data_IF_453740109398
#
_entry.id   IF_453740109398
#
_cell.length_a   1.000
_cell.length_b   1.000
_cell.length_c   1.000
_cell.angle_alpha   90.00
_cell.angle_beta   90.00
_cell.angle_gamma   90.00
#
_symmetry.space_group_name_H-M   'P 1'
#
loop_
_entity.id
_entity.type
_entity.pdbx_description
1 polymer ?
#
# COMPACT_ATOMS: atom_id res chain seq x y z
N UNK A 1 -5.71 -54.35 -37.28
CA UNK A 1 -6.06 -53.06 -37.73
C UNK A 1 -6.11 -52.09 -36.94
N UNK A 2 -5.11 -51.01 -37.93
CA UNK A 2 -4.45 -50.08 -37.34
C UNK A 2 -5.45 -48.89 -37.48
N UNK A 3 -5.45 -47.73 -36.74
CA UNK A 3 -5.78 -46.44 -37.37
C UNK A 3 -5.75 -45.15 -35.64
N UNK A 4 -4.03 -44.73 -35.90
CA UNK A 4 -3.33 -43.79 -35.36
C UNK A 4 -4.17 -42.64 -35.99
N UNK A 5 -4.66 -41.93 -34.99
CA UNK A 5 -4.99 -40.40 -35.50
C UNK A 5 -3.71 -39.52 -34.81
N UNK A 6 -3.10 -39.16 -35.64
CA UNK A 6 -2.55 -37.96 -35.21
C UNK A 6 -3.17 -36.69 -35.51
N UNK A 7 -3.26 -35.68 -35.05
CA UNK A 7 -3.58 -34.27 -35.16
C UNK A 7 -2.54 -33.34 -35.10
N UNK A 8 -2.59 -33.03 -36.71
CA UNK A 8 -1.21 -31.88 -36.98
C UNK A 8 -1.82 -30.33 -36.68
N UNK A 9 -0.74 -29.92 -36.01
CA UNK A 9 -0.93 -28.39 -36.10
C UNK A 9 -0.56 -27.65 -37.13
N UNK A 10 -1.03 -26.66 -37.42
CA UNK A 10 -0.58 -26.03 -38.46
C UNK A 10 0.19 -24.17 -37.86
N UNK A 11 1.88 -24.01 -38.13
CA UNK A 11 2.59 -23.30 -38.14
C UNK A 11 2.19 -21.93 -38.48
N UNK A 12 2.14 -20.81 -37.87
CA UNK A 12 2.09 -19.12 -38.92
C UNK A 12 3.10 -19.24 -39.06
N UNK A 13 3.72 -18.43 -40.88
CA UNK A 13 4.54 -17.79 -40.89
C UNK A 13 4.45 -16.57 -41.13
N UNK A 14 4.94 -15.76 -39.99
CA UNK A 14 5.01 -13.95 -40.45
C UNK A 14 6.51 -13.51 -41.04
N UNK A 15 6.11 -13.09 -42.34
CA UNK A 15 7.20 -12.54 -43.20
C UNK A 15 8.32 -11.89 -42.85
N UNK A 16 9.54 -12.01 -42.85
CA UNK A 16 10.60 -11.02 -43.32
C UNK A 16 10.64 -10.11 -44.35
N UNK A 17 10.52 -8.56 -44.01
CA UNK A 17 11.70 -7.29 -44.75
C UNK A 17 11.11 -6.53 -44.06
N UNK A 18 12.47 -5.72 -43.74
CA UNK A 18 12.60 -4.09 -43.98
C UNK A 18 13.57 -3.87 -43.61
N UNK A 19 14.96 -4.17 -44.18
CA UNK A 19 16.34 -3.02 -44.50
C UNK A 19 15.77 -1.76 -45.28
N UNK A 20 16.36 -0.86 -44.57
CA UNK A 20 15.96 0.31 -45.38
C UNK A 20 17.71 1.42 -44.38
N UNK A 21 19.04 1.18 -45.16
CA UNK A 21 20.03 2.15 -44.94
C UNK A 21 20.30 3.40 -44.53
N UNK A 22 21.29 4.23 -44.18
CA UNK A 22 21.61 5.68 -44.43
C UNK A 22 20.72 6.77 -44.20
N UNK A 23 20.90 7.68 -44.23
CA UNK A 23 21.81 9.00 -43.73
C UNK A 23 22.68 9.88 -43.45
N UNK A 24 23.85 9.82 -43.03
CA UNK A 24 24.26 10.83 -42.37
C UNK A 24 24.13 12.54 -42.59
N UNK A 25 23.43 13.27 -41.81
CA UNK A 25 23.68 14.17 -42.08
C UNK A 25 24.45 15.67 -41.30
N UNK A 26 25.88 15.67 -41.36
CA UNK A 26 26.40 16.58 -40.28
C UNK A 26 25.59 18.11 -40.98
N UNK A 27 25.59 19.18 -39.89
CA UNK A 27 25.60 20.61 -40.06
C UNK A 27 25.22 21.07 -38.70
N UNK A 28 25.92 21.63 -37.69
CA UNK A 28 26.54 22.84 -37.66
C UNK A 28 25.46 24.19 -36.81
N UNK A 29 26.04 24.21 -35.93
CA UNK A 29 25.90 25.34 -35.24
C UNK A 29 24.17 26.22 -34.73
N UNK A 30 24.12 27.12 -33.87
CA UNK A 30 24.99 27.82 -33.13
C UNK A 30 24.80 27.58 -31.69
N UNK A 31 26.21 28.00 -30.78
CA UNK A 31 25.67 28.83 -29.67
C UNK A 31 25.12 29.74 -29.26
N UNK A 32 24.06 29.60 -28.17
CA UNK A 32 23.61 30.11 -27.34
C UNK A 32 24.12 30.55 -26.43
N UNK A 33 24.76 31.59 -26.45
CA UNK A 33 25.96 32.40 -25.39
C UNK A 33 24.66 32.90 -24.46
N UNK A 34 24.17 32.37 -22.91
CA UNK A 34 23.12 32.55 -22.16
C UNK A 34 23.54 34.06 -22.00
N UNK A 35 22.82 35.06 -22.01
CA UNK A 35 23.27 36.59 -21.18
C UNK A 35 23.38 36.44 -19.73
N UNK A 36 24.42 37.11 -19.32
CA UNK A 36 24.29 36.81 -17.45
C UNK A 36 22.66 38.18 -16.82
N UNK A 37 21.95 37.34 -16.72
CA UNK A 37 20.99 38.53 -16.02
C UNK A 37 21.80 38.77 -14.46
N UNK A 38 22.22 40.11 -13.98
CA UNK A 38 22.47 41.06 -13.43
C UNK A 38 21.61 40.31 -12.09
N UNK A 39 21.65 40.31 -11.16
CA UNK A 39 20.96 40.46 -9.92
C UNK A 39 20.97 42.18 -9.07
N UNK A 40 19.68 42.74 -8.96
CA UNK A 40 19.73 44.09 -8.34
C UNK A 40 19.50 43.93 -6.75
N UNK A 41 21.12 44.29 -6.13
CA UNK A 41 21.02 44.02 -4.88
C UNK A 41 19.96 44.76 -4.22
N UNK A 42 19.31 44.09 -3.07
CA UNK A 42 18.00 44.86 -2.14
C UNK A 42 18.32 46.28 -1.24
N UNK A 43 17.91 47.03 -1.40
CA UNK A 43 18.09 47.99 -0.85
C UNK A 43 18.04 47.59 0.87
N UNK A 44 18.89 48.21 1.88
CA UNK A 44 18.92 48.05 3.02
C UNK A 44 18.19 48.81 4.24
N UNK A 45 17.47 47.82 4.11
CA UNK A 45 16.09 48.44 5.78
C UNK A 45 16.56 48.40 6.24
N UNK A 46 17.36 49.15 7.61
CA UNK A 46 17.40 49.60 8.80
C UNK A 46 16.46 49.56 9.73
N UNK A 47 15.98 48.40 9.88
CA UNK A 47 14.74 48.87 10.89
C UNK A 47 14.62 48.74 12.11
N UNK A 48 15.10 49.64 13.19
CA UNK A 48 15.28 49.92 14.65
C UNK A 48 14.39 48.38 15.23
N UNK A 49 15.25 47.54 15.93
CA UNK A 49 15.05 47.01 16.59
C UNK A 49 14.39 47.55 18.82
N UNK A 50 12.95 47.93 18.55
CA UNK A 50 12.84 48.24 19.38
C UNK A 50 11.90 46.98 20.13
N UNK A 51 11.92 46.93 20.98
CA UNK A 51 11.28 45.67 22.03
C UNK A 51 9.79 45.17 21.66
N UNK A 52 9.65 43.88 21.17
CA UNK A 52 8.26 43.14 21.37
C UNK A 52 8.97 41.86 22.28
N UNK A 53 8.20 41.84 23.67
CA UNK A 53 8.17 40.58 24.49
C UNK A 53 7.53 39.64 23.39
N UNK A 54 7.95 38.65 22.62
CA UNK A 54 7.26 37.77 22.01
C UNK A 54 7.14 36.51 23.18
N UNK A 55 5.97 36.56 23.69
CA UNK A 55 5.13 35.24 24.11
C UNK A 55 4.52 34.91 23.01
N UNK A 56 4.60 33.65 22.11
CA UNK A 56 3.84 33.27 21.53
C UNK A 56 2.78 32.46 21.72
N UNK A 57 1.20 32.88 21.32
CA UNK A 57 -0.03 32.28 21.37
C UNK A 57 -0.47 31.29 20.37
N UNK A 58 0.76 30.33 20.41
CA UNK A 58 0.56 29.35 19.53
C UNK A 58 0.47 27.83 20.21
N UNK A 59 -0.46 27.43 21.68
CA UNK A 59 -0.42 26.88 21.94
C UNK A 59 -1.45 25.78 20.76
N UNK A 60 -0.93 25.75 19.54
CA UNK A 60 -1.46 24.87 18.95
C UNK A 60 -1.78 23.15 18.98
N UNK A 61 -3.09 22.49 19.53
CA UNK A 61 -2.83 21.48 20.28
C UNK A 61 -1.82 20.67 19.26
N UNK A 62 -0.85 19.36 19.82
CA UNK A 62 0.29 18.57 19.29
C UNK A 62 -1.24 17.82 18.40
N UNK A 63 -1.44 18.00 16.84
CA UNK A 63 -2.11 17.32 16.12
C UNK A 63 -1.20 16.43 15.76
N UNK A 64 -1.12 15.17 16.57
CA UNK A 64 0.21 13.96 16.76
C UNK A 64 -1.50 13.55 14.90
N UNK A 65 -0.75 13.49 13.93
CA UNK A 65 -0.76 13.29 12.59
C UNK A 65 -0.25 12.01 13.26
N UNK A 66 -0.13 11.54 13.95
CA UNK A 66 -0.10 9.45 13.85
C UNK A 66 -1.06 8.79 14.84
N UNK A 67 -2.39 8.98 13.93
CA UNK A 67 -3.17 8.11 15.01
C UNK A 67 -2.73 6.39 15.26
N UNK A 68 -2.24 6.26 15.99
CA UNK A 68 -1.73 4.48 16.12
C UNK A 68 -3.05 3.50 16.02
N UNK A 69 -2.95 2.37 15.33
CA UNK A 69 -3.90 1.45 14.84
C UNK A 69 -4.17 1.14 16.41
N UNK A 70 -5.80 1.16 16.82
CA UNK A 70 -6.80 0.29 17.60
C UNK A 70 -6.29 -0.58 17.48
N UNK A 71 -6.40 -1.62 16.37
CA UNK A 71 -6.93 -3.22 16.27
C UNK A 71 -5.26 -3.82 17.06
N UNK A 72 -5.45 -4.72 17.64
CA UNK A 72 -4.25 -5.49 18.32
C UNK A 72 -3.39 -6.18 17.67
N UNK A 73 -2.31 -6.14 17.88
CA UNK A 73 -1.56 -6.49 17.00
C UNK A 73 -1.81 -8.49 17.44
N UNK A 74 -0.85 -9.01 16.73
CA UNK A 74 -0.59 -10.56 16.47
C UNK A 74 0.70 -10.95 16.13
N UNK A 75 1.41 -11.35 16.92
CA UNK A 75 2.49 -12.04 16.54
C UNK A 75 2.41 -13.56 16.13
N UNK A 76 3.65 -14.46 16.26
CA UNK A 76 3.66 -15.98 15.74
C UNK A 76 2.88 -17.01 16.73
N UNK A 77 3.27 -16.24 18.27
CA UNK A 77 3.11 -16.85 19.56
C UNK A 77 1.45 -16.54 19.11
N UNK A 78 0.57 -15.70 19.00
CA UNK A 78 -0.75 -15.63 19.47
C UNK A 78 -1.32 -15.79 18.36
N UNK A 79 -0.89 -16.04 17.14
CA UNK A 79 -2.06 -16.72 15.81
C UNK A 79 -2.61 -17.49 16.21
N UNK A 80 -2.06 -18.70 16.89
CA UNK A 80 -3.34 -20.03 16.70
C UNK A 80 -4.41 -19.80 17.58
N UNK A 81 -4.17 -18.97 18.96
CA UNK A 81 -5.16 -18.79 19.81
C UNK A 81 -6.25 -17.34 19.67
N UNK A 82 -5.52 -16.51 19.01
CA UNK A 82 -5.96 -15.39 18.19
C UNK A 82 -7.11 -15.95 17.10
N UNK A 83 -6.76 -16.37 15.61
CA UNK A 83 -6.84 -16.20 14.35
C UNK A 83 -7.25 -17.73 14.42
N UNK A 84 -6.83 -18.93 14.69
CA UNK A 84 -7.17 -20.08 14.25
C UNK A 84 -8.25 -20.70 15.08
N UNK A 85 -7.96 -20.62 16.41
CA UNK A 85 -9.10 -21.04 17.19
C UNK A 85 -10.17 -20.03 17.99
N UNK A 86 -10.33 -18.46 16.97
CA UNK A 86 -11.82 -17.98 17.21
C UNK A 86 -12.54 -18.62 16.81
N UNK A 87 -13.67 -18.46 17.99
CA UNK A 87 -15.15 -18.76 17.39
C UNK A 87 -16.06 -17.74 16.83
N UNK A 88 -15.52 -16.48 17.25
CA UNK A 88 -15.38 -15.33 16.30
C UNK A 88 -15.20 -15.34 15.20
N UNK A 89 -15.60 -14.96 13.95
CA UNK A 89 -14.45 -14.49 12.81
C UNK A 89 -13.83 -13.66 12.80
N UNK A 90 -12.24 -13.75 12.25
CA UNK A 90 -11.63 -12.85 13.02
C UNK A 90 -11.09 -12.33 11.07
N UNK A 91 -10.36 -10.71 11.43
CA UNK A 91 -10.28 -9.59 10.47
C UNK A 91 -8.55 -9.33 10.64
N UNK A 92 -7.63 -9.86 9.34
CA UNK A 92 -6.21 -9.72 9.92
C UNK A 92 -5.81 -8.25 8.78
N UNK A 93 -4.96 -7.48 9.32
CA UNK A 93 -4.08 -6.93 8.21
C UNK A 93 -3.14 -7.35 8.22
N UNK A 94 -2.34 -7.59 7.56
CA UNK A 94 -1.13 -7.46 7.14
C UNK A 94 -0.65 -6.22 6.78
N UNK A 95 0.65 -5.46 7.35
CA UNK A 95 1.31 -4.60 7.23
C UNK A 95 2.59 -4.91 7.45
N UNK A 96 3.25 -3.54 6.61
CA UNK A 96 4.66 -3.11 7.32
C UNK A 96 5.33 -2.16 7.66
N UNK A 97 6.21 -1.49 8.39
CA UNK A 97 6.53 -0.45 8.81
C UNK A 97 7.17 0.63 7.85
N UNK A 98 7.49 0.10 6.66
CA UNK A 98 8.54 1.04 5.70
C UNK A 98 6.75 0.68 4.45
N UNK A 99 5.62 0.74 4.51
CA UNK A 99 4.55 0.87 4.11
C UNK A 99 4.34 2.20 3.84
N UNK A 100 3.97 2.81 3.00
CA UNK A 100 3.22 3.97 3.12
C UNK A 100 1.79 3.75 2.83
N UNK A 101 1.13 2.96 1.75
CA UNK A 101 -0.75 2.99 2.07
C UNK A 101 -0.70 2.68 2.90
N UNK A 102 0.13 1.16 3.78
CA UNK A 102 -1.06 1.05 4.68
C UNK A 102 -1.59 2.00 6.03
N UNK A 103 -0.50 3.04 6.02
CA UNK A 103 -1.10 4.25 6.54
C UNK A 103 -2.72 4.86 6.85
N UNK A 104 -3.18 4.21 5.31
CA UNK A 104 -4.62 5.15 4.97
C UNK A 104 -5.65 3.77 5.61
N UNK A 105 -4.73 2.14 5.56
CA UNK A 105 -5.84 1.04 5.48
C UNK A 105 -6.25 0.89 7.14
N UNK A 106 -4.97 1.33 8.09
CA UNK A 106 -5.01 0.96 9.72
C UNK A 106 -6.45 1.88 10.29
N UNK A 107 -6.81 2.97 9.89
CA UNK A 107 -7.88 3.86 10.23
C UNK A 107 -9.11 3.61 9.98
N UNK A 108 -9.05 2.57 8.66
CA UNK A 108 -10.65 1.88 8.29
C UNK A 108 -10.62 0.92 9.02
N UNK A 109 -9.18 -0.03 8.95
CA UNK A 109 -9.44 -1.21 9.98
C UNK A 109 -10.17 -1.22 11.99
N UNK A 110 -9.60 -0.01 12.19
CA UNK A 110 -9.83 0.27 13.78
C UNK A 110 -11.29 0.87 13.50
N UNK A 111 -11.91 1.52 12.57
CA UNK A 111 -13.56 1.72 12.64
C UNK A 111 -13.95 0.33 12.34
N UNK A 112 -13.61 -0.54 11.51
CA UNK A 112 -14.49 -1.68 10.98
C UNK A 112 -14.59 -2.38 12.69
N UNK A 113 -13.35 -2.70 12.95
CA UNK A 113 -13.30 -2.84 14.77
C UNK A 113 -14.44 -2.69 15.96
N UNK A 114 -14.39 -1.09 15.62
CA UNK A 114 -15.98 -0.55 16.75
C UNK A 114 -17.25 -0.86 16.30
N UNK A 115 -17.52 -0.64 14.91
CA UNK A 115 -18.49 -1.12 13.71
C UNK A 115 -19.03 -2.23 14.19
N UNK A 116 -18.36 -3.59 14.35
CA UNK A 116 -18.78 -4.79 14.25
C UNK A 116 -17.78 -5.46 15.57
N UNK A 117 -17.60 -4.67 16.91
CA UNK A 117 -17.24 -5.06 17.99
C UNK A 117 -18.28 -6.21 18.67
N UNK A 118 -18.01 -7.57 19.15
CA UNK A 118 -18.72 -8.74 19.15
C UNK A 118 -18.86 -9.45 18.53
N UNK A 119 -19.18 -8.88 17.34
CA UNK A 119 -19.24 -9.63 15.77
C UNK A 119 -17.87 -10.27 15.43
N UNK A 120 -17.09 -9.16 15.01
CA UNK A 120 -15.76 -9.39 14.34
C UNK A 120 -14.59 -9.14 15.33
N UNK A 121 -13.62 -9.90 15.25
CA UNK A 121 -12.40 -9.30 16.14
C UNK A 121 -11.85 -8.93 14.85
N UNK A 122 -10.46 -7.55 15.21
CA UNK A 122 -9.80 -7.25 14.10
C UNK A 122 -8.32 -7.26 14.57
N UNK A 123 -7.29 -8.13 14.18
CA UNK A 123 -6.05 -7.94 14.52
C UNK A 123 -5.11 -7.36 13.43
N UNK A 124 -3.98 -6.59 13.57
CA UNK A 124 -2.59 -6.22 12.61
C UNK A 124 -1.71 -7.37 12.98
N UNK A 125 -1.03 -7.53 11.61
CA UNK A 125 0.61 -8.53 11.92
C UNK A 125 1.12 -7.82 10.72
N UNK A 126 2.70 -7.71 11.81
CA UNK A 126 3.41 -7.18 10.87
C UNK A 126 4.15 -8.00 10.37
N UNK A 127 4.70 -8.28 8.70
CA UNK A 127 5.34 -9.20 7.97
C UNK A 127 6.55 -9.16 8.23
N UNK A 128 7.24 -8.00 8.33
CA UNK A 128 8.89 -7.83 8.38
C UNK A 128 9.05 -8.63 10.06
N UNK A 129 8.40 -8.93 11.05
CA UNK A 129 8.37 -9.58 11.91
C UNK A 129 8.21 -11.00 12.07
N UNK A 130 6.90 -11.29 11.85
CA UNK A 130 6.28 -12.55 11.60
C UNK A 130 6.14 -13.05 10.21
N UNK A 131 7.60 -13.74 9.66
CA UNK A 131 7.58 -13.66 8.04
C UNK A 131 6.92 -14.93 7.28
N UNK A 132 7.18 -15.99 8.90
CA UNK A 132 6.70 -17.35 8.25
C UNK A 132 5.33 -17.50 8.29
N UNK A 133 4.52 -16.69 8.82
CA UNK A 133 2.60 -16.63 8.68
C UNK A 133 2.72 -15.53 7.41
N UNK A 134 3.66 -14.98 6.90
CA UNK A 134 2.88 -13.90 5.90
C UNK A 134 3.29 -15.31 4.39
N UNK A 135 4.58 -15.98 4.91
CA UNK A 135 4.87 -16.45 4.00
C UNK A 135 3.82 -17.92 3.33
N UNK A 136 3.44 -18.17 4.68
CA UNK A 136 1.78 -19.83 4.63
C UNK A 136 0.71 -19.26 3.86
N UNK A 137 0.39 -17.54 4.23
CA UNK A 137 -0.90 -17.10 3.35
C UNK A 137 -0.09 -16.61 2.19
N UNK A 138 1.04 -16.66 1.64
CA UNK A 138 1.33 -15.94 0.31
C UNK A 138 1.58 -14.50 0.03
N UNK A 139 1.61 -13.85 1.39
CA UNK A 139 2.00 -11.97 1.33
C UNK A 139 3.19 -11.79 0.60
N UNK A 140 2.68 -11.44 -0.25
CA UNK A 140 3.90 -10.87 -1.15
C UNK A 140 4.17 -9.57 -1.19
N UNK A 141 3.00 -8.85 -1.31
CA UNK A 141 2.87 -7.69 -0.36
C UNK A 141 1.96 -6.85 -0.12
N UNK A 142 2.30 -5.75 0.78
CA UNK A 142 1.16 -5.22 1.62
C UNK A 142 0.51 -3.79 0.91
N UNK A 143 -0.39 -3.33 1.89
CA UNK A 143 -1.19 -4.35 2.54
C UNK A 143 -2.11 -5.17 1.98
N UNK A 144 -2.48 -6.21 2.43
CA UNK A 144 -3.58 -7.45 2.78
C UNK A 144 -4.29 -7.59 3.94
N UNK A 145 -5.36 -7.93 3.56
CA UNK A 145 -6.35 -8.00 4.57
C UNK A 145 -7.11 -9.15 4.50
N UNK A 146 -6.76 -10.35 5.27
CA UNK A 146 -7.55 -11.81 5.29
C UNK A 146 -8.29 -11.93 5.83
N UNK A 147 -9.61 -12.21 5.84
CA UNK A 147 -10.98 -12.79 6.76
C UNK A 147 -10.34 -14.30 7.21
N UNK A 148 -10.64 -14.84 8.17
CA UNK A 148 -10.89 -16.06 8.53
C UNK A 148 -12.13 -16.55 9.43
N UNK A 149 -12.71 -17.86 8.86
CA UNK A 149 -14.05 -17.97 10.16
C UNK A 149 -13.59 -19.88 10.19
N UNK A 150 -13.53 -19.97 11.46
CA UNK A 150 -13.49 -20.60 11.64
C UNK A 150 -12.07 -22.08 11.56
N UNK A 151 -11.04 -20.86 12.19
CA UNK A 151 -9.74 -21.52 11.15
C UNK A 151 -9.57 -21.20 9.97
N UNK A 152 -10.05 -21.12 9.07
CA UNK A 152 -10.15 -21.37 7.83
C UNK A 152 -9.79 -19.81 7.19
N UNK A 153 -8.90 -19.30 6.25
CA UNK A 153 -9.09 -18.45 5.49
C UNK A 153 -10.32 -18.42 4.30
N UNK A 154 -11.34 -17.28 4.24
CA UNK A 154 -12.31 -17.45 3.76
C UNK A 154 -12.11 -16.20 2.62
N UNK A 155 -11.69 -15.04 2.91
CA UNK A 155 -11.65 -14.30 2.22
C UNK A 155 -10.65 -13.44 2.02
N UNK A 156 -10.20 -12.61 1.05
CA UNK A 156 -9.17 -11.26 0.88
C UNK A 156 -9.59 -10.25 0.46
N UNK A 157 -8.86 -9.17 0.94
CA UNK A 157 -8.79 -7.79 0.18
C UNK A 157 -7.45 -7.22 0.23
N UNK A 158 -6.94 -6.74 -0.89
CA UNK A 158 -5.52 -7.00 -1.08
C UNK A 158 -5.50 -5.28 -2.06
N UNK A 159 -4.31 -4.79 -1.56
CA UNK A 159 -4.22 -3.41 -1.60
C UNK A 159 -4.95 -1.88 -0.60
N UNK A 160 -4.56 -1.23 -0.92
CA UNK A 160 -5.68 -0.26 -0.54
C UNK A 160 -6.76 -0.01 -1.16
N UNK A 161 -7.67 -0.23 -0.18
CA UNK A 161 -9.38 -0.14 -1.00
C UNK A 161 -10.29 0.69 -0.25
N UNK A 162 -11.25 1.32 -1.03
CA UNK A 162 -12.58 2.10 -0.27
C UNK A 162 -12.69 0.94 0.73
N UNK A 163 -13.71 1.94 2.16
CA UNK A 163 -13.93 0.72 2.86
C UNK A 163 -15.27 -0.01 2.91
N UNK A 164 -15.93 0.10 1.39
CA UNK A 164 -16.88 -0.56 1.09
C UNK A 164 -17.05 -2.05 0.79
N UNK A 165 -14.87 -2.03 0.21
CA UNK A 165 -14.89 -3.26 -0.12
C UNK A 165 -14.12 -4.38 0.95
N UNK A 166 -13.92 -4.08 1.76
CA UNK A 166 -14.00 -4.38 3.40
C UNK A 166 -14.83 -4.73 4.28
N UNK A 167 -16.08 -3.85 4.04
CA UNK A 167 -17.13 -4.40 4.64
C UNK A 167 -17.92 -5.18 3.99
N UNK A 168 -17.79 -5.52 2.63
CA UNK A 168 -18.79 -6.24 1.78
C UNK A 168 -17.96 -7.86 1.64
N UNK A 169 -16.45 -7.64 2.03
CA UNK A 169 -16.09 -8.86 2.34
C UNK A 169 -16.24 -9.72 3.85
N UNK A 170 -16.36 -8.77 4.71
CA UNK A 170 -17.35 -9.02 6.18
C UNK A 170 -18.44 -9.97 6.05
N UNK A 171 -19.09 -8.43 5.14
CA UNK A 171 -20.59 -9.28 5.14
C UNK A 171 -20.98 -10.88 4.48
N UNK A 172 -19.85 -11.43 3.85
CA UNK A 172 -20.06 -12.11 2.94
C UNK A 172 -19.70 -13.82 3.95
N UNK A 173 -18.48 -13.06 4.45
CA UNK A 173 -18.15 -14.07 5.86
C UNK A 173 -19.12 -14.49 7.17
N UNK A 174 -19.75 -12.92 7.15
CA UNK A 174 -20.73 -13.41 8.36
C UNK A 174 -22.07 -14.28 7.85
N UNK A 175 -22.44 -14.08 6.74
CA UNK A 175 -23.46 -14.75 5.75
C UNK A 175 -23.49 -16.60 5.87
N UNK A 176 -21.73 -16.38 5.84
CA UNK A 176 -21.66 -17.97 4.99
C UNK A 176 -21.78 -19.07 6.51
#
# INVERSE_FOLDING_TARGET
>A
MASSTSYSTPSSPFSLRGSRTRTLHKSILPFYTSPRHLNPTPPSFRTTQKGLTAQPPYLLPKIQCVRQTRATAVTKDSWENSVLNSETPVLVEFYANWCGPCRMVHPLIDEIAKEYAGKLKCFVLNTDTDLEIAEDYEIKAVPVVLLFKNGQKCDAVVGTMPKEFYVTAIERVLKS
#
